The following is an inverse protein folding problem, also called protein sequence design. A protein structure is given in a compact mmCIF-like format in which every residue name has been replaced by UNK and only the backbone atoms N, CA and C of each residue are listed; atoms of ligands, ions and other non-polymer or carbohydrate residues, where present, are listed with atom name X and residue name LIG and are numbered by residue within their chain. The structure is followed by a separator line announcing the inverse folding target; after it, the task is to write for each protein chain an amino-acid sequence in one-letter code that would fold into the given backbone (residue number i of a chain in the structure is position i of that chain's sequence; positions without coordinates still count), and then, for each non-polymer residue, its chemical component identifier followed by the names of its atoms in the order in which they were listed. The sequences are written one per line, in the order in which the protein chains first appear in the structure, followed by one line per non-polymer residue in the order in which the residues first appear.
data_IF_451700813040
#
_entry.id   IF_451700813040
#
_cell.length_a   1.000
_cell.length_b   1.000
_cell.length_c   1.000
_cell.angle_alpha   90.00
_cell.angle_beta   90.00
_cell.angle_gamma   90.00
#
_symmetry.space_group_name_H-M   'P 1'
#
loop_
_entity.id
_entity.type
_entity.pdbx_description
1 polymer ?
#
# COMPACT_ATOMS: atom_id res chain seq x y z
N UNK A 1 45.69 15.57 -18.80
CA UNK A 1 46.92 15.46 -19.00
C UNK A 1 47.16 13.70 -19.27
N UNK A 2 46.95 13.28 -19.89
CA UNK A 2 47.33 11.54 -20.63
C UNK A 2 47.53 11.83 -21.71
N UNK A 3 47.46 12.91 -22.47
CA UNK A 3 47.95 13.14 -23.95
C UNK A 3 46.75 13.11 -24.59
N UNK A 4 45.67 12.83 -24.32
CA UNK A 4 44.43 12.64 -25.22
C UNK A 4 43.48 13.83 -25.13
N UNK A 5 43.37 14.50 -25.88
CA UNK A 5 42.25 15.45 -26.12
C UNK A 5 40.54 14.90 -25.70
N UNK A 6 40.41 14.65 -24.27
CA UNK A 6 39.16 13.81 -24.14
C UNK A 6 38.01 15.11 -23.95
N UNK A 7 38.42 16.54 -23.66
CA UNK A 7 37.66 17.44 -23.93
C UNK A 7 37.38 18.34 -24.87
N UNK A 8 37.43 17.91 -26.12
CA UNK A 8 37.63 18.32 -27.28
C UNK A 8 38.73 19.35 -27.84
N UNK A 9 38.82 20.38 -26.84
CA UNK A 9 39.33 22.02 -26.81
C UNK A 9 40.54 21.56 -26.47
N UNK A 10 41.30 20.50 -25.97
CA UNK A 10 42.43 20.67 -25.49
C UNK A 10 42.85 20.76 -24.32
N UNK A 11 41.50 21.69 -23.77
CA UNK A 11 41.65 22.19 -22.19
C UNK A 11 42.25 21.30 -20.65
N UNK A 12 42.38 19.98 -20.92
CA UNK A 12 42.22 19.09 -20.33
C UNK A 12 43.67 18.56 -20.25
N UNK A 13 44.56 19.13 -21.62
CA UNK A 13 45.99 18.76 -21.88
C UNK A 13 46.38 20.71 -21.49
N UNK A 14 46.12 21.46 -20.77
CA UNK A 14 46.89 22.61 -20.52
C UNK A 14 47.10 22.57 -19.06
N UNK A 15 48.27 23.50 -18.66
CA UNK A 15 48.70 23.66 -17.64
C UNK A 15 49.10 22.11 -16.67
N UNK A 16 49.85 21.14 -17.00
CA UNK A 16 50.32 19.82 -16.54
C UNK A 16 51.32 20.24 -16.33
N UNK A 17 51.78 20.23 -14.73
CA UNK A 17 53.40 19.85 -14.20
C UNK A 17 54.21 18.37 -14.90
N UNK A 18 54.78 18.55 -16.20
CA UNK A 18 55.54 17.46 -16.30
C UNK A 18 57.31 17.47 -15.46
N UNK A 19 57.71 16.67 -15.15
CA UNK A 19 58.72 16.88 -15.03
C UNK A 19 60.00 15.37 -15.68
N UNK A 20 61.36 15.23 -16.43
CA UNK A 20 61.79 14.40 -16.97
C UNK A 20 60.11 13.49 -17.61
N UNK A 21 59.47 13.57 -18.19
CA UNK A 21 58.19 13.25 -19.26
C UNK A 21 57.71 12.25 -18.58
N UNK A 22 57.60 12.90 -17.11
CA UNK A 22 56.62 11.89 -16.50
C UNK A 22 55.33 12.68 -15.58
N UNK A 23 54.26 12.61 -15.63
CA UNK A 23 53.62 13.60 -14.70
C UNK A 23 53.74 13.38 -13.18
N UNK A 24 53.70 14.25 -12.75
CA UNK A 24 54.61 14.84 -11.44
C UNK A 24 53.20 14.30 -10.42
N UNK A 25 53.17 13.38 -10.28
CA UNK A 25 51.65 12.74 -9.12
C UNK A 25 52.15 12.96 -8.13
N UNK A 26 51.14 13.51 -6.79
CA UNK A 26 51.18 12.94 -5.04
C UNK A 26 50.79 11.64 -4.70
N UNK A 27 51.47 11.31 -4.06
CA UNK A 27 50.98 9.80 -3.71
C UNK A 27 50.62 10.26 -2.42
N UNK A 28 49.22 10.23 -1.97
CA UNK A 28 48.49 9.95 -0.60
C UNK A 28 49.18 9.48 0.58
N UNK A 29 49.36 9.89 1.35
CA UNK A 29 50.44 9.33 2.97
C UNK A 29 50.27 7.59 3.00
N UNK A 30 48.75 7.31 2.85
CA UNK A 30 47.93 5.52 2.60
C UNK A 30 48.93 5.04 1.71
N UNK A 31 49.30 5.64 0.83
CA UNK A 31 50.05 4.90 -0.47
C UNK A 31 49.17 4.26 -1.55
N UNK A 32 48.00 4.37 -0.86
CA UNK A 32 46.71 3.55 -2.24
C UNK A 32 46.57 4.85 -3.28
N UNK A 33 46.39 5.65 -3.16
CA UNK A 33 45.35 6.61 -4.00
C UNK A 33 46.90 7.55 -4.40
N UNK A 34 46.81 7.82 -5.88
CA UNK A 34 47.99 8.81 -6.73
C UNK A 34 47.24 9.50 -7.58
N UNK A 35 47.41 11.26 -6.92
CA UNK A 35 46.70 12.05 -7.43
C UNK A 35 47.29 12.93 -8.27
N UNK A 36 46.57 14.06 -9.35
CA UNK A 36 47.35 14.68 -10.10
C UNK A 36 47.83 16.02 -9.14
N UNK A 37 48.59 17.08 -9.41
CA UNK A 37 49.04 18.08 -8.27
C UNK A 37 48.16 19.06 -8.53
N UNK A 38 47.28 19.09 -9.48
CA UNK A 38 46.21 20.22 -9.70
C UNK A 38 44.88 19.72 -8.28
N UNK A 39 44.78 18.39 -7.75
CA UNK A 39 44.03 18.05 -7.01
C UNK A 39 44.64 18.12 -5.51
N UNK A 40 45.90 18.45 -5.63
CA UNK A 40 46.84 18.69 -4.07
C UNK A 40 45.99 20.34 -3.47
N UNK A 41 46.20 20.33 -2.51
CA UNK A 41 45.16 22.07 -1.95
C UNK A 41 44.24 22.90 -2.92
N UNK A 42 43.11 22.04 -3.21
CA UNK A 42 42.01 22.24 -4.40
C UNK A 42 41.05 21.99 -3.50
N UNK A 43 40.75 22.13 -2.30
CA UNK A 43 39.94 22.66 -1.35
C UNK A 43 38.52 21.65 -1.46
N UNK A 44 38.77 20.18 -1.95
CA UNK A 44 38.29 19.14 -2.35
C UNK A 44 39.19 17.61 -1.56
N UNK A 45 38.14 17.05 -0.83
CA UNK A 45 39.22 15.64 -0.25
C UNK A 45 38.74 14.81 -0.95
N UNK A 46 39.95 14.35 -1.85
CA UNK A 46 40.31 12.93 -3.09
C UNK A 46 40.98 12.17 -2.11
N UNK A 47 42.16 12.31 -1.32
CA UNK A 47 42.67 11.02 -0.41
C UNK A 47 42.07 10.74 0.26
N UNK A 48 41.68 9.13 0.67
CA UNK A 48 41.50 9.02 2.04
C UNK A 48 41.57 9.40 3.58
N UNK A 49 43.31 9.41 3.74
CA UNK A 49 43.27 10.10 4.67
C UNK A 49 43.68 11.77 5.07
N UNK A 50 42.81 12.47 3.64
CA UNK A 50 42.88 13.69 3.90
C UNK A 50 44.31 13.72 3.69
N UNK A 51 45.68 13.83 2.72
CA UNK A 51 46.67 14.20 3.14
C UNK A 51 47.30 14.88 1.81
N UNK A 52 46.06 15.34 0.74
CA UNK A 52 46.49 16.07 -0.31
C UNK A 52 45.79 17.68 0.44
N UNK A 53 44.81 17.62 1.37
CA UNK A 53 44.19 18.90 2.31
C UNK A 53 44.82 19.50 3.23
N UNK A 54 45.51 18.24 3.64
CA UNK A 54 46.08 18.70 5.42
C UNK A 54 47.31 18.79 5.15
N UNK A 55 48.07 19.15 4.11
CA UNK A 55 49.85 19.41 3.93
C UNK A 55 49.71 20.91 3.17
N UNK A 56 48.52 21.26 3.04
CA UNK A 56 48.67 23.10 2.86
C UNK A 56 48.96 23.82 3.83
N UNK A 57 49.33 24.84 3.15
CA UNK A 57 49.60 25.99 3.90
C UNK A 57 48.05 26.80 4.67
N UNK A 58 46.89 26.37 4.41
CA UNK A 58 46.01 26.81 4.79
C UNK A 58 45.79 25.21 5.05
N UNK A 59 45.04 25.02 6.34
CA UNK A 59 44.60 24.08 6.39
C UNK A 59 42.90 24.32 7.19
N UNK A 60 42.58 24.79 6.55
CA UNK A 60 41.00 25.15 7.30
C UNK A 60 40.06 23.96 6.59
N UNK A 61 39.61 23.53 5.43
CA UNK A 61 39.10 22.66 5.48
C UNK A 61 39.44 21.17 6.02
N UNK A 62 40.78 21.06 6.45
CA UNK A 62 41.53 19.85 6.66
C UNK A 62 40.66 19.89 8.26
N UNK A 63 40.58 21.11 9.22
CA UNK A 63 40.10 21.43 10.26
C UNK A 63 38.61 21.41 10.32
N UNK A 64 38.20 21.43 9.34
CA UNK A 64 36.35 21.55 9.12
C UNK A 64 36.23 19.63 8.73
N UNK A 65 36.89 19.23 7.64
CA UNK A 65 36.26 17.81 8.01
C UNK A 65 37.17 16.81 8.67
N UNK A 66 38.09 16.90 9.48
CA UNK A 66 38.54 16.37 10.64
C UNK A 66 37.68 16.90 12.14
N UNK A 67 37.21 17.51 11.95
CA UNK A 67 36.65 18.79 12.90
C UNK A 67 38.10 19.02 13.62
N UNK A 68 37.44 20.29 14.93
CA UNK A 68 38.42 20.54 15.70
C UNK A 68 38.58 19.43 16.64
N UNK A 69 39.87 18.93 16.49
CA UNK A 69 40.37 17.43 17.31
C UNK A 69 41.13 18.35 17.95
N UNK A 70 40.66 18.48 19.50
CA UNK A 70 40.96 19.03 20.87
C UNK A 70 42.14 17.64 20.76
N UNK A 71 43.26 17.77 21.34
CA UNK A 71 44.19 16.46 21.85
C UNK A 71 43.25 16.14 22.76
N UNK A 72 42.40 15.13 23.04
CA UNK A 72 41.65 14.32 23.74
C UNK A 72 42.66 12.94 24.21
N UNK A 73 43.71 12.60 23.59
CA UNK A 73 44.29 10.88 24.56
C UNK A 73 45.38 10.99 24.51
N UNK A 74 46.20 10.94 25.39
CA UNK A 74 47.58 10.57 25.75
C UNK A 74 48.10 9.52 26.27
N UNK A 75 48.93 8.76 25.41
CA UNK A 75 49.48 7.61 25.82
C UNK A 75 51.18 8.07 25.97
N UNK A 76 51.78 8.27 26.95
CA UNK A 76 52.84 8.58 27.14
C UNK A 76 53.62 9.92 26.33
N UNK A 77 53.80 9.56 25.01
CA UNK A 77 54.48 10.39 24.06
C UNK A 77 53.60 10.85 22.89
N UNK A 78 52.68 9.87 22.46
CA UNK A 78 51.77 9.68 21.28
C UNK A 78 50.62 10.56 21.68
N UNK A 79 49.93 11.38 21.07
CA UNK A 79 49.25 11.70 20.67
C UNK A 79 48.12 11.76 19.53
N UNK A 80 47.03 11.35 19.80
CA UNK A 80 45.79 11.13 19.23
C UNK A 80 44.61 12.04 18.67
N UNK A 81 44.47 11.82 17.58
CA UNK A 81 43.65 13.39 16.76
C UNK A 81 41.89 13.22 16.52
N UNK A 82 41.96 11.71 16.67
CA UNK A 82 40.63 11.21 15.67
C UNK A 82 39.63 10.85 16.87
N UNK A 83 39.52 11.44 18.29
CA UNK A 83 38.05 10.56 18.86
C UNK A 83 37.10 11.47 19.21
N UNK A 84 35.97 11.01 19.81
CA UNK A 84 34.96 12.03 19.78
C UNK A 84 34.53 11.83 21.31
N UNK A 85 34.25 13.20 21.90
CA UNK A 85 34.44 13.27 23.73
C UNK A 85 32.79 12.62 23.92
N UNK A 86 32.37 11.60 24.53
CA UNK A 86 31.57 11.41 25.34
C UNK A 86 30.42 11.01 24.24
N UNK A 87 30.36 10.43 23.15
CA UNK A 87 29.74 10.02 21.87
C UNK A 87 28.94 8.64 22.50
N UNK A 88 29.61 7.76 24.23
CA UNK A 88 29.09 6.34 24.28
C UNK A 88 29.69 5.39 23.60
N UNK A 89 31.42 5.70 23.11
CA UNK A 89 31.93 4.23 22.44
C UNK A 89 33.47 5.14 22.79
N UNK A 90 34.03 4.12 23.80
CA UNK A 90 35.73 4.37 23.39
C UNK A 90 36.60 3.77 22.47
N UNK A 91 36.85 4.75 22.45
CA UNK A 91 38.16 5.14 20.72
C UNK A 91 39.17 4.98 21.36
N UNK A 92 39.23 5.65 22.80
CA UNK A 92 40.57 5.98 23.78
C UNK A 92 40.95 4.66 24.84
N UNK A 93 42.36 3.95 24.21
CA UNK A 93 42.98 3.21 25.13
C UNK A 93 42.53 3.20 26.50
N UNK A 94 42.45 4.22 26.94
CA UNK A 94 42.26 4.88 27.88
C UNK A 94 40.49 5.04 28.47
N UNK A 95 39.71 5.09 27.69
CA UNK A 95 38.58 5.72 27.69
C UNK A 95 38.67 6.75 28.02
N UNK A 96 39.29 8.03 27.98
CA UNK A 96 39.82 9.66 28.63
C UNK A 96 38.71 10.15 27.84
N UNK A 97 38.14 9.76 26.28
CA UNK A 97 36.64 10.11 25.76
C UNK A 97 35.78 10.19 26.11
N UNK A 98 35.42 9.30 27.13
CA UNK A 98 34.17 8.91 27.36
C UNK A 98 33.90 8.99 29.36
N UNK A 99 35.61 8.79 30.19
CA UNK A 99 35.25 9.07 31.36
C UNK A 99 36.23 9.89 31.64
N UNK A 100 35.96 10.81 32.69
CA UNK A 100 36.55 11.72 33.52
C UNK A 100 37.17 12.95 33.07
N UNK A 101 36.99 13.50 31.96
CA UNK A 101 37.33 14.77 31.57
C UNK A 101 36.67 15.46 30.28
N UNK A 102 35.19 16.15 31.19
CA UNK A 102 34.56 16.83 30.51
C UNK A 102 33.38 16.39 30.15
N UNK A 103 32.70 15.24 29.95
CA UNK A 103 31.28 14.59 29.86
C UNK A 103 30.87 15.31 31.31
N UNK A 104 29.36 15.85 30.96
CA UNK A 104 28.66 16.26 31.66
C UNK A 104 27.68 14.80 32.49
N UNK A 105 27.46 13.81 31.69
CA UNK A 105 27.18 12.88 32.30
C UNK A 105 28.41 11.56 31.95
N UNK A 106 28.99 11.03 32.69
CA UNK A 106 29.63 9.52 32.49
C UNK A 106 29.37 8.80 31.83
N UNK A 107 29.31 7.87 30.99
CA UNK A 107 29.27 6.72 29.74
C UNK A 107 29.19 5.16 30.47
N UNK A 108 28.07 4.75 30.13
CA UNK A 108 27.94 3.34 30.72
C UNK A 108 28.75 2.51 30.71
N UNK A 109 30.12 2.76 29.52
CA UNK A 109 31.77 2.36 29.54
C UNK A 109 32.44 2.31 30.90
N UNK A 110 32.52 3.18 31.54
CA UNK A 110 32.77 3.62 32.86
C UNK A 110 32.70 3.19 34.17
N UNK A 111 31.50 1.86 33.60
CA UNK A 111 30.94 1.12 34.95
C UNK A 111 32.25 -0.18 34.61
N UNK A 112 33.09 -0.71 33.54
CA UNK A 112 33.64 -1.54 32.95
C UNK A 112 35.10 -1.12 33.74
N UNK A 113 35.60 -2.45 34.33
CA UNK A 113 36.87 -2.70 33.67
C UNK A 113 37.74 -2.14 32.66
N UNK A 114 38.57 -1.25 33.23
CA UNK A 114 39.60 -0.94 31.85
C UNK A 114 40.53 -1.74 31.08
N UNK A 115 40.70 -2.84 31.74
CA UNK A 115 41.18 -4.00 31.19
C UNK A 115 40.63 -4.65 29.96
N UNK A 116 39.48 -4.83 30.05
CA UNK A 116 38.47 -5.43 29.05
C UNK A 116 38.42 -4.12 27.69
N UNK A 117 38.56 -3.32 27.80
CA UNK A 117 38.65 -2.06 26.80
C UNK A 117 40.15 -2.14 26.31
N UNK A 118 41.25 -2.38 27.24
CA UNK A 118 42.94 -2.40 26.83
C UNK A 118 43.02 -3.83 25.94
N UNK A 119 42.45 -4.94 26.18
CA UNK A 119 42.97 -5.97 25.98
C UNK A 119 42.17 -5.70 24.41
N UNK A 120 40.98 -5.21 23.78
CA UNK A 120 40.48 -5.24 22.95
C UNK A 120 41.69 -3.97 22.04
N UNK A 121 41.56 -3.04 22.66
CA UNK A 121 42.21 -2.09 21.82
C UNK A 121 43.98 -2.83 21.55
N UNK A 122 44.29 -3.19 22.18
CA UNK A 122 46.17 -4.20 22.15
C UNK A 122 45.76 -4.99 20.70
N UNK A 123 44.54 -5.77 20.77
CA UNK A 123 44.24 -6.66 19.63
C UNK A 123 44.38 -5.97 18.21
N UNK A 124 43.24 -4.84 18.21
CA UNK A 124 42.74 -4.03 17.34
C UNK A 124 44.34 -3.41 16.76
N UNK A 125 45.25 -2.75 17.75
CA UNK A 125 46.50 -2.26 16.92
C UNK A 125 47.48 -3.23 16.63
N UNK A 126 47.94 -4.17 17.49
CA UNK A 126 48.46 -5.71 16.82
C UNK A 126 48.51 -6.21 15.12
N UNK A 127 47.07 -5.95 15.11
CA UNK A 127 46.69 -6.52 13.87
C UNK A 127 46.13 -5.54 12.55
N UNK A 128 46.24 -4.03 13.02
CA UNK A 128 46.28 -3.01 11.90
C UNK A 128 46.98 -2.05 12.21
N UNK A 129 47.74 -1.54 13.12
CA UNK A 129 48.81 -0.63 13.56
C UNK A 129 48.11 0.80 14.11
N UNK A 130 46.91 0.55 13.99
CA UNK A 130 46.27 2.12 14.42
C UNK A 130 44.74 1.64 15.06
N UNK A 131 44.48 2.54 15.86
CA UNK A 131 43.54 2.05 16.62
C UNK A 131 42.02 2.72 15.94
N UNK A 132 42.10 3.51 15.76
CA UNK A 132 40.73 4.78 15.38
C UNK A 132 39.86 5.05 14.09
N UNK A 133 40.82 4.22 13.10
CA UNK A 133 39.85 4.00 11.64
C UNK A 133 38.47 3.02 11.73
N UNK A 134 38.84 1.86 12.77
CA UNK A 134 38.07 1.04 12.91
C UNK A 134 37.08 1.35 13.73
N UNK A 135 36.51 1.68 13.79
CA UNK A 135 35.08 2.57 14.47
C UNK A 135 33.92 1.12 13.63
N UNK A 136 33.31 0.53 15.02
CA UNK A 136 32.30 -0.90 15.12
C UNK A 136 33.44 -2.10 15.69
N UNK A 137 33.99 -2.10 15.98
CA UNK A 137 33.66 -3.29 17.19
C UNK A 137 32.72 -3.40 18.58
N UNK A 138 32.06 -2.10 18.96
CA UNK A 138 31.60 -1.84 19.84
C UNK A 138 30.21 -1.93 19.17
N UNK A 139 29.00 -2.47 20.29
CA UNK A 139 27.89 -2.51 19.35
C UNK A 139 27.46 -2.71 17.94
N UNK A 140 28.08 -3.83 17.88
CA UNK A 140 28.55 -4.54 16.29
C UNK A 140 27.05 -5.72 16.24
N UNK A 141 26.64 -6.29 17.58
CA UNK A 141 25.49 -7.19 17.57
C UNK A 141 26.58 -8.93 17.60
N UNK A 142 27.63 -8.71 18.03
CA UNK A 142 28.01 -9.84 18.33
C UNK A 142 28.90 -9.63 19.30
N UNK A 143 28.16 -10.39 20.75
CA UNK A 143 29.13 -10.23 21.70
C UNK A 143 30.05 -10.88 21.83
N UNK A 144 31.38 -9.89 22.67
CA UNK A 144 32.31 -10.31 22.65
C UNK A 144 32.76 -11.19 23.77
N UNK A 145 33.61 -12.38 24.25
CA UNK A 145 33.52 -12.87 24.96
C UNK A 145 34.99 -13.14 25.47
N UNK A 146 35.53 -12.54 26.40
CA UNK A 146 36.95 -12.71 27.14
C UNK A 146 37.18 -13.40 28.35
N UNK A 147 36.37 -14.41 28.13
CA UNK A 147 35.83 -15.48 29.78
C UNK A 147 37.77 -15.12 30.79
N UNK A 148 37.25 -15.05 31.58
CA UNK A 148 37.74 -14.57 33.10
C UNK A 148 38.05 -13.14 33.22
N UNK A 149 37.81 -12.37 32.41
CA UNK A 149 38.61 -10.92 32.31
C UNK A 149 36.84 -9.87 32.64
N UNK A 150 35.96 -9.98 31.76
CA UNK A 150 34.84 -9.47 31.48
C UNK A 150 33.89 -10.27 31.47
N UNK A 151 32.51 -9.65 31.52
CA UNK A 151 31.47 -9.82 31.34
C UNK A 151 31.57 -9.91 30.01
N UNK A 152 30.39 -11.20 30.01
CA UNK A 152 29.94 -11.59 28.42
C UNK A 152 29.23 -10.75 27.56
N UNK A 153 29.89 -9.87 26.62
CA UNK A 153 28.54 -9.12 25.59
C UNK A 153 28.68 -7.93 26.17
N UNK A 154 30.16 -6.89 26.42
CA UNK A 154 30.45 -6.32 27.92
C UNK A 154 30.80 -4.70 26.67
N UNK A 155 30.50 -5.06 25.60
CA UNK A 155 30.11 -4.49 24.15
C UNK A 155 29.16 -4.55 23.81
N UNK A 156 28.35 -4.64 23.88
CA UNK A 156 26.97 -4.72 23.60
C UNK A 156 25.60 -4.36 23.86
N UNK A 157 26.29 -3.32 25.11
CA UNK A 157 25.75 -2.77 26.31
C UNK A 157 25.40 -0.97 25.94
N UNK A 158 23.66 -0.64 26.45
CA UNK A 158 23.41 0.78 26.34
C UNK A 158 24.38 1.57 24.86
N UNK A 159 23.85 0.56 23.88
CA UNK A 159 24.01 1.32 22.39
C UNK A 159 22.92 1.84 22.11
N UNK A 160 23.34 2.98 21.83
CA UNK A 160 21.98 4.42 21.61
C UNK A 160 22.10 3.72 19.77
N UNK A 161 20.44 3.66 19.64
CA UNK A 161 19.90 3.21 18.52
C UNK A 161 20.27 1.72 18.01
N UNK A 162 20.22 0.84 18.72
CA UNK A 162 20.15 -0.69 18.28
C UNK A 162 18.91 -0.89 19.40
N UNK A 163 18.38 -2.48 19.34
CA UNK A 163 17.28 -3.03 19.59
C UNK A 163 17.81 -4.06 20.33
N UNK A 164 17.61 -4.64 21.52
CA UNK A 164 17.97 -5.06 22.32
C UNK A 164 16.85 -6.29 22.17
N UNK A 165 17.42 -7.79 21.53
CA UNK A 165 16.64 -8.71 21.94
C UNK A 165 16.01 -9.08 23.64
N UNK A 166 15.06 -10.12 23.53
CA UNK A 166 14.42 -10.68 24.61
C UNK A 166 14.68 -11.94 25.44
N UNK A 167 15.98 -11.68 26.03
CA UNK A 167 16.84 -12.96 25.81
C UNK A 167 16.82 -12.98 27.84
N UNK A 168 16.21 -13.95 27.84
CA UNK A 168 16.52 -14.79 29.43
C UNK A 168 17.76 -14.72 29.69
N UNK A 169 18.60 -15.46 28.88
CA UNK A 169 20.05 -15.55 28.91
C UNK A 169 20.75 -14.16 29.23
N UNK A 170 21.71 -15.06 30.12
CA UNK A 170 22.54 -13.15 30.22
C UNK A 170 23.63 -12.56 28.82
N UNK A 171 23.65 -13.35 27.86
CA UNK A 171 23.86 -13.06 26.83
C UNK A 171 22.95 -11.38 26.45
N UNK A 172 23.43 -10.56 26.52
CA UNK A 172 22.75 -9.31 25.66
C UNK A 172 23.90 -9.39 24.34
N UNK A 173 22.45 -9.30 23.31
CA UNK A 173 22.43 -9.37 21.76
C UNK A 173 21.63 -8.47 21.02
N UNK A 174 22.14 -7.31 20.61
CA UNK A 174 21.73 -6.31 19.71
C UNK A 174 21.39 -6.31 18.13
N UNK A 175 20.28 -5.88 17.89
CA UNK A 175 20.58 -5.65 16.46
C UNK A 175 20.25 -4.40 16.01
N UNK A 176 20.65 -3.80 14.70
CA UNK A 176 20.06 -2.84 14.27
C UNK A 176 18.77 -2.24 14.30
N UNK A 177 18.27 -1.05 14.26
CA UNK A 177 17.15 -0.87 14.05
C UNK A 177 16.56 -0.79 13.05
N UNK A 178 17.44 -1.06 11.61
CA UNK A 178 16.72 -1.18 10.52
C UNK A 178 16.49 -2.80 10.26
N UNK A 179 16.77 -3.68 11.67
CA UNK A 179 16.19 -4.68 11.33
C UNK A 179 15.25 -5.13 12.24
N UNK A 180 14.67 -4.09 12.92
CA UNK A 180 13.77 -4.19 13.96
C UNK A 180 12.53 -3.87 12.92
N UNK A 181 11.08 -5.03 13.32
CA UNK A 181 10.28 -4.89 12.40
C UNK A 181 10.39 -4.81 10.71
N UNK A 182 11.43 -6.02 10.72
CA UNK A 182 11.91 -5.86 9.30
C UNK A 182 10.55 -7.23 8.58
N UNK A 183 10.50 -7.98 8.97
CA UNK A 183 9.63 -9.20 8.64
C UNK A 183 10.64 -10.46 8.86
N UNK A 184 11.71 -10.45 9.03
CA UNK A 184 12.64 -11.61 9.29
C UNK A 184 12.97 -11.78 10.77
N UNK A 185 12.76 -12.77 11.26
CA UNK A 185 13.28 -12.77 13.13
C UNK A 185 14.85 -12.78 12.71
N UNK A 186 15.16 -11.78 13.32
CA UNK A 186 16.78 -11.81 13.35
C UNK A 186 17.42 -11.87 14.81
N UNK A 187 16.34 -11.29 15.87
CA UNK A 187 16.88 -12.29 17.02
C UNK A 187 16.61 -14.39 17.04
N UNK A 188 17.14 -14.24 18.23
CA UNK A 188 17.16 -15.98 18.25
C UNK A 188 15.96 -16.38 18.90
N UNK A 189 15.66 -15.44 19.26
CA UNK A 189 14.12 -15.52 20.48
C UNK A 189 12.98 -15.35 19.39
N UNK A 190 13.34 -14.15 18.22
CA UNK A 190 12.05 -13.59 17.09
C UNK A 190 11.86 -12.57 18.13
N UNK A 191 12.06 -11.82 19.17
CA UNK A 191 11.58 -10.61 19.92
C UNK A 191 11.67 -9.22 19.02
N UNK A 192 12.56 -9.67 18.20
CA UNK A 192 12.68 -8.08 17.29
C UNK A 192 11.08 -8.23 16.04
N UNK A 193 10.37 -8.69 16.16
CA UNK A 193 8.95 -9.39 15.56
C UNK A 193 8.09 -9.63 15.89
N UNK A 194 7.85 -9.52 17.10
CA UNK A 194 7.04 -9.52 18.29
C UNK A 194 5.60 -8.56 17.67
N UNK A 195 4.39 -9.00 17.87
CA UNK A 195 3.36 -7.96 17.78
C UNK A 195 3.68 -6.87 18.73
N UNK A 196 3.48 -7.15 19.92
CA UNK A 196 4.06 -6.08 20.80
C UNK A 196 4.82 -5.26 20.89
N UNK A 197 5.26 -5.14 19.67
CA UNK A 197 6.62 -4.27 19.29
C UNK A 197 6.24 -3.55 17.93
N UNK A 198 6.49 -4.35 17.43
CA UNK A 198 5.71 -3.55 16.04
C UNK A 198 4.38 -3.72 15.62
N UNK A 199 3.95 -3.91 16.32
CA UNK A 199 2.10 -3.09 16.26
C UNK A 199 1.87 -2.38 15.19
N UNK A 200 2.76 -1.18 15.46
CA UNK A 200 2.58 0.13 14.91
C UNK A 200 2.73 0.58 13.57
N UNK A 201 4.26 -0.40 12.95
CA UNK A 201 4.82 -0.83 11.85
C UNK A 201 4.52 -1.91 10.93
N UNK A 202 4.24 -2.58 11.46
CA UNK A 202 3.36 -3.85 10.66
C UNK A 202 1.83 -4.47 10.81
N UNK A 203 1.67 -5.15 9.82
CA UNK A 203 0.48 -6.22 10.47
C UNK A 203 0.71 -7.75 10.34
N UNK A 204 -0.16 -8.21 10.96
CA UNK A 204 -0.16 -10.03 11.42
C UNK A 204 -0.61 -10.54 10.78
N UNK A 205 -0.51 -11.46 9.69
CA UNK A 205 -1.64 -12.41 8.87
C UNK A 205 -2.28 -13.49 9.87
N UNK A 206 -3.52 -13.79 9.70
CA UNK A 206 -3.98 -14.25 10.74
C UNK A 206 -3.65 -15.89 10.51
N UNK A 207 -2.88 -15.82 9.09
CA UNK A 207 -2.77 -17.70 9.12
C UNK A 207 -0.79 -17.69 9.37
N UNK A 208 -0.67 -16.32 9.91
CA UNK A 208 0.79 -16.46 10.12
C UNK A 208 2.30 -16.73 9.03
N UNK A 209 1.40 -16.45 7.84
CA UNK A 209 2.53 -17.46 6.54
C UNK A 209 1.94 -15.57 5.42
N UNK A 210 2.63 -15.07 5.08
CA UNK A 210 4.21 -14.73 6.23
C UNK A 210 3.33 -14.23 7.56
N UNK A 211 4.94 -13.86 8.49
CA UNK A 211 4.93 -13.95 9.82
C UNK A 211 3.45 -12.22 9.95
N UNK A 212 4.38 -11.72 9.33
CA UNK A 212 3.57 -10.28 8.86
C UNK A 212 4.23 -9.30 7.82
N UNK A 213 3.26 -8.62 7.15
CA UNK A 213 3.69 -7.55 5.78
C UNK A 213 3.60 -6.44 6.60
N UNK A 214 4.48 -5.44 5.96
CA UNK A 214 4.27 -4.04 5.78
C UNK A 214 2.96 -3.38 5.96
N UNK A 215 2.76 -2.25 6.51
CA UNK A 215 1.55 -1.40 6.44
C UNK A 215 0.58 -1.35 5.33
N UNK A 216 2.18 -0.67 4.35
CA UNK A 216 1.35 -0.11 2.97
C UNK A 216 1.00 -1.39 2.08
N UNK A 217 1.01 -2.65 2.63
CA UNK A 217 0.38 -3.59 1.72
C UNK A 217 -0.82 -3.74 2.54
N UNK A 218 -1.08 -3.35 3.61
CA UNK A 218 -2.47 -3.41 3.80
C UNK A 218 -4.18 -2.98 2.89
N UNK A 219 -4.96 -3.70 2.22
CA UNK A 219 -6.01 -2.93 1.33
C UNK A 219 -5.35 -2.68 0.34
N UNK A 220 -4.56 -3.12 -0.44
CA UNK A 220 -3.64 -2.88 -1.75
C UNK A 220 -4.03 -3.39 -2.84
N UNK A 221 -5.39 -4.13 -2.67
CA UNK A 221 -5.49 -4.82 -3.77
C UNK A 221 -4.71 -5.94 -4.07
N UNK A 222 -4.44 -6.51 -3.28
CA UNK A 222 -2.83 -8.02 -3.61
C UNK A 222 -3.17 -8.77 -2.58
N UNK A 223 -3.24 -9.85 -2.51
CA UNK A 223 -3.28 -10.95 -1.75
C UNK A 223 -1.86 -11.40 -1.32
N UNK A 224 -1.03 -10.90 -0.51
CA UNK A 224 0.49 -10.97 0.63
C UNK A 224 0.27 -12.08 1.74
N UNK A 225 -1.04 -11.72 2.58
CA UNK A 225 -0.92 -12.55 3.43
C UNK A 225 -1.88 -13.81 2.37
N UNK A 226 -1.58 -15.53 2.79
CA UNK A 226 -1.89 -17.25 2.07
C UNK A 226 -3.21 -17.00 2.42
N UNK A 227 -3.81 -16.43 3.64
CA UNK A 227 -5.07 -16.64 4.11
C UNK A 227 -6.10 -15.03 3.39
N UNK A 228 -5.35 -13.98 2.70
CA UNK A 228 -5.88 -12.76 2.09
C UNK A 228 -6.37 -11.98 3.58
N UNK A 229 -5.70 -12.04 4.90
CA UNK A 229 -6.44 -11.23 5.93
C UNK A 229 -5.73 -9.83 5.74
N UNK A 230 -5.09 -9.61 5.23
CA UNK A 230 -4.72 -8.13 4.47
C UNK A 230 -5.35 -7.26 3.41
N UNK A 231 -6.29 -8.02 2.76
CA UNK A 231 -6.92 -7.67 2.33
C UNK A 231 -8.32 -7.17 2.61
N UNK A 232 -8.71 -8.09 3.64
CA UNK A 232 -10.05 -7.84 4.58
C UNK A 232 -9.51 -8.06 6.06
N UNK A 233 -8.93 -6.48 6.26
CA UNK A 233 -8.95 -7.04 8.06
C UNK A 233 -9.91 -6.13 8.76
N UNK A 234 -9.88 -7.39 10.15
CA UNK A 234 -11.42 -7.02 10.99
C UNK A 234 -11.53 -5.46 11.18
N UNK A 235 -10.44 -4.54 11.09
CA UNK A 235 -10.42 -3.35 11.05
C UNK A 235 -10.28 -1.96 10.10
N UNK A 236 -11.37 -2.20 8.91
CA UNK A 236 -10.73 -2.00 7.71
C UNK A 236 -10.98 -0.21 7.86
N UNK A 237 -9.85 0.34 7.26
CA UNK A 237 -9.74 2.39 7.09
C UNK A 237 -11.23 2.22 5.97
N UNK A 238 -11.27 1.48 5.22
CA UNK A 238 -12.52 1.43 4.17
C UNK A 238 -13.99 1.59 3.96
N UNK A 239 -14.58 2.81 4.83
CA UNK A 239 -15.99 2.68 4.58
C UNK A 239 -16.75 2.63 3.48
N UNK A 240 -17.68 1.75 2.97
CA UNK A 240 -18.64 1.77 2.15
C UNK A 240 -20.18 2.17 3.12
N UNK A 241 -21.04 3.04 2.49
CA UNK A 241 -21.81 3.47 3.07
C UNK A 241 -22.88 2.54 3.13
N UNK A 242 -22.94 1.29 2.59
CA UNK A 242 -24.02 0.37 2.31
C UNK A 242 -23.22 -0.53 2.72
N UNK A 243 -22.22 -1.13 2.72
CA UNK A 243 -21.68 -2.47 2.80
C UNK A 243 -20.25 -2.47 3.65
N UNK A 244 -20.49 -3.60 4.14
CA UNK A 244 -19.06 -3.80 5.33
C UNK A 244 -18.07 -4.77 4.87
N UNK A 245 -17.13 -4.46 5.56
CA UNK A 245 -15.69 -6.10 5.01
C UNK A 245 -16.52 -7.44 5.21
N UNK A 246 -17.93 -7.26 6.40
CA UNK A 246 -18.16 -8.86 6.64
C UNK A 246 -19.83 -9.13 6.04
N UNK A 247 -20.00 -8.08 5.74
CA UNK A 247 -21.89 -7.86 5.15
C UNK A 247 -21.80 -7.19 3.85
N UNK A 248 -22.84 -7.76 3.04
CA UNK A 248 -23.23 -7.15 1.95
C UNK A 248 -23.85 -5.75 1.98
N UNK A 249 -24.88 -6.27 2.68
CA UNK A 249 -25.56 -4.99 3.45
C UNK A 249 -25.27 -4.66 4.78
N UNK A 250 -23.90 -3.61 5.28
CA UNK A 250 -23.93 -3.52 6.83
C UNK A 250 -24.62 -3.63 7.92
N UNK A 251 -25.66 -2.60 7.33
CA UNK A 251 -26.85 -2.91 8.43
C UNK A 251 -27.46 -3.53 8.32
N UNK A 252 -28.09 -4.74 9.91
CA UNK A 252 -29.26 -5.63 9.94
C UNK A 252 -30.44 -4.62 10.07
N UNK A 253 -30.80 -3.37 9.78
CA UNK A 253 -32.03 -2.82 9.64
C UNK A 253 -32.08 -3.22 8.39
N UNK A 254 -31.81 -2.44 7.39
CA UNK A 254 -31.88 -2.73 6.40
C UNK A 254 -32.26 -3.81 6.02
N UNK A 255 -31.22 -5.30 6.47
CA UNK A 255 -31.60 -6.02 5.70
C UNK A 255 -33.18 -7.07 5.86
N UNK A 256 -33.60 -6.58 7.29
CA UNK A 256 -35.28 -7.14 7.11
C UNK A 256 -35.96 -6.00 6.60
N UNK A 257 -35.88 -4.78 6.67
CA UNK A 257 -36.62 -3.85 5.54
C UNK A 257 -36.47 -4.50 4.57
N UNK A 258 -35.25 -5.02 3.50
CA UNK A 258 -35.60 -5.89 2.35
C UNK A 258 -36.31 -7.08 1.83
N UNK A 259 -36.35 -7.97 2.89
CA UNK A 259 -36.95 -9.09 3.08
C UNK A 259 -38.47 -9.00 3.09
N UNK A 260 -38.29 -7.92 4.46
CA UNK A 260 -40.20 -7.33 4.27
C UNK A 260 -41.06 -6.99 2.99
N UNK A 261 -40.14 -5.77 2.73
CA UNK A 261 -40.55 -5.00 1.68
C UNK A 261 -40.63 -6.35 0.09
N UNK A 262 -39.40 -6.57 0.04
CA UNK A 262 -39.44 -7.80 -1.33
C UNK A 262 -40.62 -8.63 -1.14
N UNK A 263 -40.88 -9.38 0.04
CA UNK A 263 -42.10 -9.89 -0.01
C UNK A 263 -43.68 -9.39 -0.43
N UNK A 264 -43.62 -8.14 0.94
CA UNK A 264 -44.88 -7.56 0.15
C UNK A 264 -44.83 -6.94 -1.11
N UNK A 265 -44.01 -6.87 -1.71
CA UNK A 265 -43.62 -6.46 -3.20
C UNK A 265 -44.10 -7.51 -4.32
N UNK A 266 -43.87 -8.57 -3.90
CA UNK A 266 -44.13 -9.69 -4.54
C UNK A 266 -46.00 -10.28 -4.21
N UNK A 267 -45.83 -10.41 -3.14
CA UNK A 267 -47.23 -11.04 -2.66
C UNK A 267 -48.40 -9.98 -3.19
N UNK A 268 -48.06 -8.60 -3.01
CA UNK A 268 -49.12 -7.56 -3.16
C UNK A 268 -49.47 -7.30 -4.57
N UNK A 269 -48.13 -7.72 -5.66
CA UNK A 269 -48.51 -7.54 -7.06
C UNK A 269 -48.94 -8.88 -7.62
N UNK A 270 -48.49 -10.10 -7.17
CA UNK A 270 -49.30 -11.40 -7.49
C UNK A 270 -50.89 -10.97 -7.38
N UNK A 271 -51.54 -10.81 -6.03
CA UNK A 271 -52.89 -10.22 -6.35
C UNK A 271 -53.29 -9.72 -6.86
N UNK A 272 -52.58 -8.66 -6.95
CA UNK A 272 -52.99 -7.41 -8.23
C UNK A 272 -53.34 -7.93 -9.25
N UNK A 273 -52.10 -9.04 -9.87
CA UNK A 273 -52.06 -9.60 -11.09
C UNK A 273 -53.55 -10.50 -10.94
N UNK A 274 -53.37 -11.46 -10.14
CA UNK A 274 -54.13 -12.62 -10.13
C UNK A 274 -56.33 -11.76 -10.05
N UNK A 275 -56.20 -10.97 -9.29
CA UNK A 275 -57.52 -10.12 -9.38
C UNK A 275 -57.86 -9.32 -10.89
N UNK A 276 -56.74 -8.84 -10.98
CA UNK A 276 -57.73 -8.05 -12.39
C UNK A 276 -57.23 -8.92 -13.57
N UNK A 277 -56.75 -9.78 -13.73
CA UNK A 277 -56.93 -11.33 -15.18
C UNK A 277 -58.08 -11.76 -14.50
N UNK A 278 -58.91 -12.09 -13.11
CA UNK A 278 -59.95 -12.54 -13.08
C UNK A 278 -61.07 -11.58 -13.23
N UNK A 279 -60.93 -10.69 -13.14
CA UNK A 279 -61.98 -9.26 -13.45
C UNK A 279 -62.04 -9.13 -15.03
N UNK A 280 -60.81 -9.34 -15.77
CA UNK A 280 -60.61 -9.32 -17.02
C UNK A 280 -61.70 -10.21 -17.90
N UNK A 281 -61.44 -11.08 -17.17
CA UNK A 281 -62.24 -13.07 -17.57
C UNK A 281 -63.60 -12.89 -17.28
N UNK A 282 -64.09 -12.44 -16.30
CA UNK A 282 -65.41 -12.34 -15.75
C UNK A 282 -65.79 -10.90 -16.61
N UNK A 283 -65.66 -10.02 -16.88
CA UNK A 283 -66.52 -8.89 -17.18
C UNK A 283 -66.26 -8.69 -18.72
N UNK A 284 -65.70 -9.52 -19.60
CA UNK A 284 -65.86 -9.88 -20.76
C UNK A 284 -65.04 -8.26 -21.90
N UNK A 285 -65.50 -8.39 -22.64
CA UNK A 285 -64.98 -6.70 -23.56
C UNK A 285 -66.52 -5.79 -23.29
N UNK A 286 -67.36 -5.94 -22.40
CA UNK A 286 -68.43 -5.20 -22.52
C UNK A 286 -68.23 -3.47 -21.70
N UNK A 287 -66.87 -3.28 -21.43
CA UNK A 287 -66.46 -2.09 -21.05
C UNK A 287 -65.17 -1.54 -21.79
N UNK A 288 -65.07 -1.09 -22.92
CA UNK A 288 -63.18 -1.32 -23.21
C UNK A 288 -62.39 -0.30 -22.43
N UNK A 289 -63.29 0.59 -21.41
CA UNK A 289 -62.26 1.80 -20.75
C UNK A 289 -61.96 0.98 -19.48
N UNK A 290 -62.57 0.25 -18.94
CA UNK A 290 -62.20 -0.75 -17.81
C UNK A 290 -61.12 -1.29 -18.09
N UNK A 291 -61.50 -2.20 -19.23
CA UNK A 291 -60.82 -3.16 -19.70
C UNK A 291 -58.85 -2.34 -20.24
N UNK A 292 -58.95 -1.21 -20.59
CA UNK A 292 -57.80 -0.55 -20.89
C UNK A 292 -56.92 -0.76 -19.31
N UNK A 293 -57.88 0.18 -18.36
CA UNK A 293 -56.59 0.70 -17.55
C UNK A 293 -56.60 -0.87 -16.69
N UNK A 294 -57.27 -1.96 -16.49
CA UNK A 294 -56.96 -3.66 -16.19
C UNK A 294 -55.97 -3.95 -16.58
N UNK A 295 -55.73 -3.82 -17.76
CA UNK A 295 -54.80 -3.79 -18.63
C UNK A 295 -53.20 -3.20 -18.41
N UNK A 296 -53.39 -1.98 -17.82
CA UNK A 296 -52.07 -0.99 -17.25
C UNK A 296 -52.05 -1.41 -16.02
N UNK A 297 -52.88 -2.15 -15.05
CA UNK A 297 -52.72 -2.51 -14.15
C UNK A 297 -51.60 -3.79 -13.96
N UNK A 298 -52.16 -4.72 -14.79
CA UNK A 298 -51.18 -6.10 -15.02
C UNK A 298 -49.70 -5.89 -15.49
N UNK A 299 -49.93 -4.63 -16.32
CA UNK A 299 -48.09 -4.75 -16.80
C UNK A 299 -47.15 -3.88 -15.63
N UNK A 300 -48.12 -2.96 -14.77
CA UNK A 300 -47.41 -2.49 -13.34
C UNK A 300 -47.15 -3.45 -12.30
N UNK A 301 -47.99 -4.36 -12.18
CA UNK A 301 -48.00 -5.39 -11.19
C UNK A 301 -46.79 -6.50 -11.89
N UNK A 302 -46.58 -6.95 -13.13
CA UNK A 302 -46.11 -7.67 -13.23
C UNK A 302 -44.47 -7.17 -12.98
N UNK A 303 -44.43 -5.27 -13.86
CA UNK A 303 -43.02 -4.99 -13.61
C UNK A 303 -42.68 -4.67 -12.00
N UNK A 304 -43.39 -4.32 -11.31
CA UNK A 304 -43.15 -4.39 -9.91
C UNK A 304 -43.05 -5.93 -8.82
N UNK A 305 -43.38 -6.75 -9.66
CA UNK A 305 -42.65 -8.20 -9.32
C UNK A 305 -41.37 -8.63 -9.36
N UNK A 306 -41.03 -7.82 -10.56
CA UNK A 306 -39.44 -7.81 -10.46
C UNK A 306 -38.98 -7.45 -10.10
N UNK A 307 -38.85 -6.16 -9.07
CA UNK A 307 -38.09 -5.36 -8.15
C UNK A 307 -39.03 -6.60 -7.05
N UNK A 308 -39.86 -6.88 -6.44
CA UNK A 308 -40.01 -7.62 -5.88
C UNK A 308 -39.24 -8.78 -5.77
N UNK A 309 -39.12 -9.83 -6.96
CA UNK A 309 -38.04 -10.98 -6.94
C UNK A 309 -36.76 -10.68 -6.98
N UNK A 310 -36.25 -9.10 -7.32
CA UNK A 310 -34.76 -8.69 -7.17
C UNK A 310 -34.36 -8.34 -5.45
N UNK A 311 -35.16 -7.98 -4.51
CA UNK A 311 -34.93 -7.64 -3.35
C UNK A 311 -34.88 -8.84 -2.80
N UNK A 312 -35.83 -9.90 -2.93
CA UNK A 312 -35.79 -10.99 -2.18
C UNK A 312 -34.32 -12.08 -2.55
N UNK A 313 -34.29 -11.87 -3.84
CA UNK A 313 -32.24 -12.52 -4.64
C UNK A 313 -31.66 -11.87 -3.96
N UNK A 314 -31.04 -10.37 -4.04
CA UNK A 314 -30.35 -9.69 -2.93
C UNK A 314 -30.47 -10.29 -1.93
N UNK A 315 -31.42 -10.35 -1.61
CA UNK A 315 -31.35 -10.40 0.27
C UNK A 315 -30.90 -11.84 0.75
N UNK A 316 -31.02 -12.58 -0.32
CA UNK A 316 -30.59 -14.51 -0.07
C UNK A 316 -29.10 -14.61 -0.48
N UNK A 317 -28.96 -13.79 -1.15
CA UNK A 317 -27.51 -13.53 -1.29
C UNK A 317 -26.58 -12.79 -0.48
N UNK A 318 -27.09 -11.68 -0.07
CA UNK A 318 -26.90 -11.61 1.45
C UNK A 318 -26.45 -12.03 2.71
N UNK A 319 -27.43 -13.22 2.70
CA UNK A 319 -27.54 -13.84 3.43
C UNK A 319 -25.92 -15.27 3.37
N UNK A 320 -25.84 -15.79 2.37
CA UNK A 320 -25.05 -16.88 2.10
C UNK A 320 -23.68 -16.16 1.87
N UNK A 321 -23.07 -14.35 1.70
CA UNK A 321 -21.97 -14.03 2.20
C UNK A 321 -21.79 -13.89 3.54
N UNK A 322 -22.69 -14.09 4.57
CA UNK A 322 -22.65 -13.45 5.55
C UNK A 322 -21.33 -14.09 6.84
N UNK A 323 -20.83 -12.84 7.29
CA UNK A 323 -19.48 -12.79 7.95
C UNK A 323 -18.40 -13.12 7.15
N UNK A 324 -18.30 -13.23 6.07
CA UNK A 324 -17.02 -13.40 4.48
C UNK A 324 -17.17 -12.41 3.38
N UNK A 325 -18.30 -11.58 3.52
CA UNK A 325 -18.31 -10.68 2.29
C UNK A 325 -17.05 -10.31 1.37
N UNK A 326 -16.41 -9.76 2.35
CA UNK A 326 -14.92 -9.20 1.87
C UNK A 326 -14.25 -10.12 0.81
N UNK A 327 -14.22 -11.08 0.88
CA UNK A 327 -13.60 -12.14 0.11
C UNK A 327 -14.31 -12.94 -0.87
N UNK A 328 -15.32 -11.94 -0.92
CA UNK A 328 -16.16 -12.98 -2.24
C UNK A 328 -17.02 -11.50 -2.77
N UNK A 329 -16.24 -10.06 -2.12
CA UNK A 329 -17.24 -8.90 -3.40
C UNK A 329 -17.23 -9.22 -4.65
N UNK A 330 -15.34 -9.24 -5.25
CA UNK A 330 -15.05 -8.64 -6.62
C UNK A 330 -15.64 -9.75 -7.57
N UNK A 331 -15.62 -11.36 -6.66
CA UNK A 331 -16.11 -12.55 -7.69
C UNK A 331 -17.86 -12.40 -7.62
N UNK A 332 -18.76 -12.18 -6.79
CA UNK A 332 -19.71 -11.26 -6.63
C UNK A 332 -20.03 -10.37 -7.71
N UNK A 333 -19.23 -9.37 -7.44
CA UNK A 333 -19.36 -7.96 -8.56
C UNK A 333 -19.32 -8.16 -10.22
N UNK A 334 -18.09 -9.20 -10.43
CA UNK A 334 -18.09 -9.64 -12.05
C UNK A 334 -18.73 -10.53 -12.46
N UNK A 335 -19.74 -11.29 -11.22
CA UNK A 335 -20.65 -12.43 -11.70
C UNK A 335 -21.95 -12.47 -13.01
N UNK A 336 -22.07 -12.86 -13.62
CA UNK A 336 -23.41 -13.29 -14.12
C UNK A 336 -24.70 -12.94 -13.92
N UNK A 337 -24.84 -13.15 -12.49
CA UNK A 337 -25.66 -13.37 -11.73
C UNK A 337 -26.09 -11.47 -11.08
N UNK A 338 -24.76 -11.12 -10.87
CA UNK A 338 -25.07 -10.10 -10.25
C UNK A 338 -25.67 -8.55 -11.36
N UNK A 339 -25.05 -9.18 -13.04
CA UNK A 339 -25.41 -8.55 -14.06
C UNK A 339 -26.71 -8.56 -14.21
N UNK A 340 -27.50 -10.09 -14.33
CA UNK A 340 -28.76 -10.15 -14.66
C UNK A 340 -29.62 -9.49 -13.20
N UNK A 341 -29.28 -9.43 -12.49
CA UNK A 341 -30.15 -8.77 -11.17
C UNK A 341 -29.86 -7.20 -11.47
N UNK A 342 -29.19 -6.45 -11.74
CA UNK A 342 -29.15 -5.14 -12.21
C UNK A 342 -29.65 -5.26 -13.30
N UNK A 343 -29.84 -5.52 -14.78
CA UNK A 343 -31.13 -5.40 -15.50
C UNK A 343 -32.19 -5.78 -15.31
N UNK A 344 -32.60 -6.45 -14.50
CA UNK A 344 -33.45 -7.11 -14.01
C UNK A 344 -34.61 -5.29 -13.35
N UNK A 345 -33.56 -5.46 -12.43
CA UNK A 345 -34.11 -3.77 -11.30
C UNK A 345 -34.57 -2.56 -12.18
N UNK A 346 -33.19 -2.98 -13.27
CA UNK A 346 -33.36 -1.22 -13.82
C UNK A 346 -34.74 -1.46 -15.61
N UNK A 347 -35.21 -3.02 -15.73
CA UNK A 347 -36.13 -3.33 -16.65
C UNK A 347 -37.75 -2.86 -15.49
N UNK A 348 -37.73 -3.25 -14.30
CA UNK A 348 -38.55 -3.06 -13.47
C UNK A 348 -38.97 -1.76 -12.94
N UNK A 349 -37.94 -0.94 -12.69
CA UNK A 349 -37.58 0.44 -12.64
C UNK A 349 -38.33 1.51 -13.65
N UNK A 350 -38.25 1.06 -14.67
CA UNK A 350 -37.98 2.24 -15.73
C UNK A 350 -39.39 1.38 -16.51
N UNK A 351 -39.71 0.55 -16.69
CA UNK A 351 -41.12 -0.01 -16.95
C UNK A 351 -42.15 0.58 -16.26
N UNK A 352 -42.39 0.61 -15.03
CA UNK A 352 -43.09 0.87 -14.58
C UNK A 352 -43.41 2.53 -14.10
N UNK A 353 -42.13 2.99 -14.34
CA UNK A 353 -42.35 4.56 -14.59
C UNK A 353 -42.82 4.72 -16.14
N UNK A 354 -42.84 4.25 -16.98
CA UNK A 354 -43.27 4.59 -18.23
C UNK A 354 -44.71 4.28 -18.46
N UNK A 355 -45.09 2.65 -17.35
CA UNK A 355 -46.32 2.60 -17.39
C UNK A 355 -46.92 3.54 -16.54
N UNK A 356 -46.65 3.85 -15.45
CA UNK A 356 -47.62 4.90 -14.37
C UNK A 356 -47.83 6.17 -15.40
N UNK A 357 -46.60 7.06 -16.29
CA UNK A 357 -47.00 7.68 -16.97
C UNK A 357 -48.01 7.71 -18.30
N UNK A 358 -47.86 6.82 -18.92
CA UNK A 358 -48.95 6.29 -19.85
C UNK A 358 -50.01 6.08 -19.26
N UNK A 359 -50.49 5.27 -18.22
CA UNK A 359 -51.77 5.39 -17.29
C UNK A 359 -52.20 6.62 -16.49
N UNK A 360 -51.13 7.60 -16.66
CA UNK A 360 -51.34 9.04 -16.04
C UNK A 360 -52.41 9.77 -17.13
N UNK A 361 -51.36 10.10 -18.19
CA UNK A 361 -51.79 10.61 -19.85
C UNK A 361 -53.01 9.74 -20.04
N UNK A 362 -53.12 8.47 -19.70
CA UNK A 362 -54.71 7.77 -20.30
C UNK A 362 -55.70 8.36 -19.87
N UNK A 363 -55.77 8.65 -18.19
CA UNK A 363 -56.85 9.43 -17.18
C UNK A 363 -57.35 10.57 -17.31
N UNK A 364 -55.79 11.45 -17.61
CA UNK A 364 -56.40 12.49 -18.34
C UNK A 364 -56.73 12.62 -19.65
N UNK A 365 -56.76 12.09 -20.68
CA UNK A 365 -57.81 11.84 -21.56
C UNK A 365 -59.07 11.37 -21.86
N UNK A 366 -59.36 10.40 -20.94
CA UNK A 366 -60.82 10.08 -20.33
C UNK A 366 -61.39 11.04 -19.55
N UNK A 367 -60.73 12.02 -18.62
CA UNK A 367 -61.28 13.46 -18.51
C UNK A 367 -61.84 14.68 -19.55
N UNK A 368 -60.51 14.55 -20.28
CA UNK A 368 -61.41 15.50 -21.22
C UNK A 368 -62.07 15.36 -22.43
N UNK A 369 -61.75 13.98 -23.01
CA UNK A 369 -62.59 13.32 -23.93
C UNK A 369 -63.85 12.16 -23.54
N UNK A 370 -64.67 12.65 -23.12
CA UNK A 370 -65.41 11.19 -22.38
C UNK A 370 -66.21 10.32 -23.58
N UNK A 371 -66.33 10.79 -24.53
CA UNK A 371 -67.03 10.62 -25.47
C UNK A 371 -66.17 9.65 -26.44
N UNK A 372 -65.12 9.99 -26.83
CA UNK A 372 -64.09 9.67 -27.67
C UNK A 372 -63.46 8.53 -26.93
N UNK A 373 -63.13 8.11 -25.63
CA UNK A 373 -62.43 7.66 -25.17
C UNK A 373 -63.56 6.35 -24.48
N UNK A 374 -64.99 6.23 -24.45
CA UNK A 374 -66.13 5.65 -24.56
C UNK A 374 -65.44 4.19 -25.60
N UNK A 375 -65.33 4.64 -26.36
CA UNK A 375 -65.17 3.96 -28.05
C UNK A 375 -63.68 3.58 -28.46
N UNK A 376 -62.73 3.39 -27.31
CA UNK A 376 -61.39 3.41 -27.56
C UNK A 376 -61.07 1.85 -27.97
N UNK A 377 -60.13 2.01 -28.93
CA UNK A 377 -59.41 0.90 -29.67
C UNK A 377 -58.41 0.51 -28.76
N UNK A 378 -58.64 -1.29 -28.81
CA UNK A 378 -57.09 -2.12 -28.37
C UNK A 378 -56.00 -1.81 -27.98
N UNK A 379 -55.54 -0.94 -30.10
CA UNK A 379 -54.40 -0.80 -30.46
C UNK A 379 -54.05 0.81 -29.81
N UNK A 380 -55.31 1.40 -28.57
CA UNK A 380 -54.89 2.53 -28.23
C UNK A 380 -53.99 2.68 -26.62
N UNK A 381 -54.15 1.21 -26.09
CA UNK A 381 -53.63 1.26 -24.66
C UNK A 381 -52.34 0.10 -24.79
N UNK A 382 -52.71 -1.31 -26.03
CA UNK A 382 -51.42 -2.27 -25.92
C UNK A 382 -50.00 -1.07 -26.63
N UNK A 383 -50.34 -0.65 -27.84
CA UNK A 383 -49.08 0.13 -28.64
C UNK A 383 -48.19 0.92 -27.25
N UNK A 384 -48.79 1.60 -26.44
CA UNK A 384 -48.03 2.42 -25.56
C UNK A 384 -47.43 1.66 -24.27
N UNK A 385 -47.87 0.29 -24.24
CA UNK A 385 -47.31 -0.68 -23.06
C UNK A 385 -46.53 -1.63 -23.70
N UNK A 386 -46.44 -2.19 -24.85
CA UNK A 386 -45.36 -2.61 -25.80
C UNK A 386 -43.94 -1.93 -25.99
N UNK A 387 -44.14 -0.48 -26.31
CA UNK A 387 -43.46 0.84 -26.26
C UNK A 387 -42.84 0.95 -25.11
N UNK A 388 -43.18 1.26 -23.74
CA UNK A 388 -43.14 1.04 -22.57
C UNK A 388 -41.95 -0.38 -22.11
N UNK A 389 -42.48 -1.36 -22.32
CA UNK A 389 -41.71 -2.80 -22.50
C UNK A 389 -40.33 -2.52 -23.40
N UNK A 390 -40.61 -2.26 -24.60
CA UNK A 390 -39.40 -2.36 -25.70
C UNK A 390 -38.60 -1.36 -25.24
N UNK A 391 -38.86 -0.13 -24.59
CA UNK A 391 -38.02 0.86 -24.06
C UNK A 391 -37.34 0.27 -22.77
N UNK A 392 -38.33 -0.01 -22.12
CA UNK A 392 -37.40 -0.17 -20.36
C UNK A 392 -36.45 -1.41 -21.02
N UNK A 393 -36.90 -1.90 -21.63
CA UNK A 393 -36.08 -3.23 -22.06
C UNK A 393 -34.45 -3.17 -22.82
N UNK A 394 -34.53 -2.34 -23.36
CA UNK A 394 -33.39 -1.46 -24.29
C UNK A 394 -32.32 -0.62 -23.12
N UNK A 395 -32.91 0.14 -22.48
CA UNK A 395 -32.49 0.81 -21.66
C UNK A 395 -31.89 -0.04 -20.46
N UNK A 396 -32.40 -1.22 -20.05
CA UNK A 396 -31.74 -1.78 -19.15
C UNK A 396 -30.65 -2.83 -19.95
N UNK A 397 -30.74 -3.01 -21.20
CA UNK A 397 -29.60 -3.56 -22.06
C UNK A 397 -28.17 -3.63 -22.26
N UNK A 398 -28.59 -2.11 -22.49
CA UNK A 398 -27.13 -1.08 -22.87
C UNK A 398 -26.05 -0.68 -22.21
N UNK A 399 -26.65 -1.02 -20.75
CA UNK A 399 -25.07 -0.93 -19.99
C UNK A 399 -24.54 -2.92 -20.07
N UNK A 400 -25.24 -3.74 -20.51
CA UNK A 400 -24.88 -5.32 -20.50
C UNK A 400 -24.12 -5.33 -21.52
N UNK A 401 -24.40 -4.93 -22.52
CA UNK A 401 -24.42 -5.05 -24.23
C UNK A 401 -23.11 -4.41 -24.95
N UNK A 402 -22.18 -3.50 -23.97
CA UNK A 402 -21.18 -2.95 -24.03
C UNK A 402 -20.07 -3.55 -23.20
N UNK A 403 -18.56 -3.82 -23.29
CA UNK A 403 -17.91 -3.74 -22.26
C UNK A 403 -17.90 -2.42 -21.32
N UNK A 404 -18.13 -1.34 -21.34
CA UNK A 404 -19.02 -0.92 -20.45
C UNK A 404 -19.40 -1.76 -19.52
N UNK A 405 -18.72 -2.55 -17.97
CA UNK A 405 -19.06 -3.37 -17.34
C UNK A 405 -19.75 -1.86 -16.71
N UNK A 406 -20.82 -1.08 -16.40
CA UNK A 406 -21.71 0.12 -15.92
C UNK A 406 -21.69 -0.86 -14.62
N UNK A 407 -21.82 -1.91 -14.14
CA UNK A 407 -22.06 -2.51 -12.69
C UNK A 407 -21.22 -2.81 -11.79
N UNK A 408 -19.65 -2.86 -12.89
CA UNK A 408 -18.97 -3.40 -11.93
C UNK A 408 -17.51 -2.31 -11.99
N UNK A 409 -16.93 -1.52 -11.22
CA UNK A 409 -16.04 -0.62 -11.38
C UNK A 409 -14.50 -0.89 -11.26
N UNK A 410 -14.39 -2.50 -10.61
CA UNK A 410 -12.84 -3.13 -10.88
C UNK A 410 -13.01 -4.68 -12.02
N UNK A 411 -11.70 -4.84 -12.50
CA UNK A 411 -12.03 -6.17 -12.90
C UNK A 411 -10.62 -6.70 -12.28
N UNK A 412 -11.27 -7.62 -11.69
CA UNK A 412 -10.12 -9.26 -11.30
C UNK A 412 -9.23 -9.27 -12.57
N UNK A 413 -7.91 -8.97 -12.37
CA UNK A 413 -6.80 -9.79 -13.60
C UNK A 413 -5.62 -10.28 -13.02
N UNK A 414 -4.97 -11.27 -13.31
CA UNK A 414 -4.20 -11.93 -12.46
C UNK A 414 -2.94 -12.01 -13.34
N UNK A 415 -2.47 -10.67 -13.02
CA UNK A 415 -0.87 -10.25 -13.99
C UNK A 415 0.30 -10.25 -13.03
N UNK A 416 1.79 -10.86 -13.67
CA UNK A 416 2.17 -10.72 -13.07
C UNK A 416 3.12 -9.31 -12.81
N UNK A 417 2.50 -8.62 -13.63
CA UNK A 417 3.68 -7.19 -14.08
C UNK A 417 3.02 -6.52 -12.99
N UNK A 418 1.71 -6.42 -12.87
CA UNK A 418 0.94 -5.24 -11.94
C UNK A 418 0.80 -5.64 -10.06
N UNK A 419 1.61 -4.82 -9.44
CA UNK A 419 1.26 -5.37 -7.86
C UNK A 419 -0.60 -5.51 -7.89
N UNK A 420 -1.19 -4.76 -7.93
CA UNK A 420 -2.74 -4.74 -8.02
C UNK A 420 -3.35 -5.49 -8.81
N UNK A 421 -4.62 -6.74 -7.96
CA UNK A 421 -5.01 -7.88 -8.54
C UNK A 421 -6.43 -7.28 -9.00
N UNK A 422 -6.45 -6.07 -8.54
CA UNK A 422 -8.17 -5.73 -8.89
C UNK A 422 -7.36 -3.96 -9.15
N UNK A 423 -8.49 -4.05 -10.79
CA UNK A 423 -7.67 -2.11 -11.56
C UNK A 423 -8.76 -2.06 -12.02
N UNK A 424 -9.15 -0.78 -11.47
CA UNK A 424 -10.08 0.22 -12.09
C UNK A 424 -10.32 0.25 -13.66
N UNK A 425 -11.54 -0.05 -14.21
CA UNK A 425 -11.58 0.00 -15.48
C UNK A 425 -11.29 1.55 -15.89
N UNK A 426 -10.97 2.50 -15.29
CA UNK A 426 -10.40 3.76 -15.93
C UNK A 426 -9.04 3.76 -16.28
N UNK A 427 -8.32 2.90 -15.27
CA UNK A 427 -7.12 2.61 -15.38
C UNK A 427 -6.41 1.98 -16.47
N UNK A 428 -7.53 1.00 -16.45
CA UNK A 428 -7.67 -0.29 -17.68
C UNK A 428 -7.87 0.46 -19.39
N UNK A 429 -8.78 1.50 -19.60
CA UNK A 429 -9.22 1.78 -20.18
C UNK A 429 -7.86 2.87 -21.00
N UNK A 430 -7.47 3.71 -19.82
CA UNK A 430 -6.43 4.47 -20.27
C UNK A 430 -5.08 3.99 -20.50
N UNK A 431 -4.39 2.72 -20.01
CA UNK A 431 -3.76 1.95 -20.83
C UNK A 431 -4.11 1.03 -22.03
N UNK A 432 -4.69 1.04 -22.10
CA UNK A 432 -5.21 0.66 -23.31
C UNK A 432 -5.25 1.78 -24.07
N UNK A 433 -5.52 2.50 -24.02
CA UNK A 433 -5.65 4.00 -25.02
C UNK A 433 -4.23 4.24 -25.21
N UNK A 434 -3.10 4.34 -24.24
CA UNK A 434 -1.89 4.06 -24.13
C UNK A 434 -1.21 3.26 -25.31
N UNK A 435 -1.83 1.80 -25.08
CA UNK A 435 -1.04 0.84 -25.80
C UNK A 435 -1.14 0.78 -27.42
N UNK A 436 -2.53 1.48 -27.73
CA UNK A 436 -3.06 1.24 -28.68
C UNK A 436 -2.00 2.36 -30.00
N UNK A 437 -1.76 3.67 -28.81
CA UNK A 437 -1.06 4.69 -29.17
C UNK A 437 0.70 4.15 -29.55
N UNK A 438 1.38 3.53 -28.62
CA UNK A 438 2.24 3.08 -28.89
C UNK A 438 2.34 2.00 -29.74
N UNK A 439 1.34 1.09 -30.45
CA UNK A 439 1.02 0.40 -31.57
C UNK A 439 0.77 0.60 -33.05
N UNK A 440 0.41 1.80 -33.13
CA UNK A 440 0.44 2.41 -34.35
C UNK A 440 1.14 3.33 -34.48
N UNK A 441 2.18 3.72 -33.41
CA UNK A 441 3.70 4.39 -33.68
C UNK A 441 4.46 3.45 -33.76
N UNK A 442 4.40 2.49 -33.67
CA UNK A 442 5.41 0.67 -34.03
C UNK A 442 5.02 0.62 -35.36
N UNK A 443 3.74 1.00 -36.09
CA UNK A 443 3.70 0.00 -37.22
C UNK A 443 3.81 1.59 -38.45
N UNK A 444 4.58 2.38 -38.35
CA UNK A 444 4.94 3.86 -39.09
C UNK A 444 6.25 3.55 -38.96
#
# INVERSE_FOLDING_TARGET
CNGYNDCGDWSDEKNCSHVDGKLKCFQCLDKKLLLSPMQVCDGVVDCYDVSDECLCENQTLCDEVLGKSKNICSIGRTIYKNATMCDGIPECYNREDECNVGCPNQTHFCDFAIRCHQRQATAIWEKYGYLFLHKRQYCDGIPLSYYRICSLGFDEVNCQGRFYCHNKTKLLFSIGKSLLCDGVPDCTDGSDELESVCSDSRFYCKSKQPLSIARDRVENGIKDCSDGSDECPPVSSKSHVFSSPFEMIGSTWFRVIFWLLGSLALLGNIVVFTTSVLELIISGNTDLLKTSFLTFLINLSVSDSLMGIYLLAISGVGVQFSGSYCHHDAQWRSSSLCSFLGTLVVISTEVSALIMATMATFRLFSVYFPIKMRNVKNLGYIIPSICAWLIGILLACIPSMGQSGYFVNTLWFPNYFFAQQEISKSKVVWLANRASQFVANATT
#
